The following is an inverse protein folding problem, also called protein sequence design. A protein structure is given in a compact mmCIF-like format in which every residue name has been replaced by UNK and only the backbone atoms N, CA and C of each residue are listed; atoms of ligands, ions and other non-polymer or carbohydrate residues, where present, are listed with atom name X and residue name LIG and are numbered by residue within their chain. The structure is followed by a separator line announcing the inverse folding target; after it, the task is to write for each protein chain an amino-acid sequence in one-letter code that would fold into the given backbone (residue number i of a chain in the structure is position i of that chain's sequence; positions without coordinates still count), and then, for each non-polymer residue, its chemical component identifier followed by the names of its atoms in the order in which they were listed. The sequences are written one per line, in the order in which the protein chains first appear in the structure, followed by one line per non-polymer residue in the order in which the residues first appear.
data_IF_612626638090
#
_entry.id   IF_612626638090
#
_cell.length_a   1.000
_cell.length_b   1.000
_cell.length_c   1.000
_cell.angle_alpha   90.00
_cell.angle_beta   90.00
_cell.angle_gamma   90.00
#
_symmetry.space_group_name_H-M   'P 1'
#
loop_
_entity.id
_entity.type
_entity.pdbx_description
1 polymer ?
#
# COMPACT_ATOMS: atom_id res chain seq x y z
N UNK A 1 4.99 -11.98 -4.37
CA UNK A 1 4.00 -11.94 -4.19
C UNK A 1 2.99 -11.30 -5.13
N UNK A 2 1.98 -11.85 -5.98
CA UNK A 2 0.97 -10.90 -7.23
C UNK A 2 0.39 -10.14 -6.65
N UNK A 3 -0.17 -9.05 -8.12
CA UNK A 3 -0.67 -8.09 -7.81
C UNK A 3 -2.29 -8.43 -7.34
N UNK A 4 -2.87 -9.62 -7.75
CA UNK A 4 -3.85 -10.36 -7.28
C UNK A 4 -4.04 -10.55 -5.47
N UNK A 5 -2.99 -10.84 -5.04
CA UNK A 5 -2.60 -11.06 -3.79
C UNK A 5 -2.53 -9.72 -2.80
N UNK A 6 -1.99 -8.64 -3.37
CA UNK A 6 -1.43 -7.24 -2.97
C UNK A 6 -3.08 -6.57 -2.60
N UNK A 7 -3.85 -6.60 -3.93
CA UNK A 7 -5.07 -5.90 -3.81
C UNK A 7 -5.99 -6.83 -3.01
N UNK A 8 -6.15 -8.26 -2.61
CA UNK A 8 -6.52 -9.03 -1.73
C UNK A 8 -6.15 -8.60 -0.53
N UNK A 9 -4.99 -8.06 -0.03
CA UNK A 9 -4.80 -7.09 1.54
C UNK A 9 -5.31 -5.75 1.82
N UNK A 10 -5.12 -5.07 0.22
CA UNK A 10 -5.85 -3.70 0.20
C UNK A 10 -7.42 -3.39 0.10
N UNK A 11 -7.82 -4.82 0.33
CA UNK A 11 -9.50 -5.14 -0.03
C UNK A 11 -10.72 -4.44 0.68
N UNK A 12 -10.26 -3.80 1.60
CA UNK A 12 -10.70 -3.11 2.77
C UNK A 12 -10.68 -1.30 2.25
N UNK A 13 -11.77 -1.29 2.66
CA UNK A 13 -12.14 0.55 2.48
C UNK A 13 -11.76 1.31 3.74
N UNK A 14 -11.13 0.70 4.63
CA UNK A 14 -10.52 1.48 5.91
C UNK A 14 -8.88 1.90 5.87
N UNK A 15 -8.80 3.52 6.20
CA UNK A 15 -7.70 3.79 6.35
C UNK A 15 -7.10 3.03 7.06
N UNK A 16 -5.99 1.79 6.69
CA UNK A 16 -5.53 1.56 7.44
C UNK A 16 -3.54 1.55 7.64
N UNK A 17 -2.55 1.34 8.38
CA UNK A 17 -1.01 1.69 8.34
C UNK A 17 -0.49 0.23 7.72
N UNK A 18 0.27 0.59 6.49
CA UNK A 18 0.47 -0.54 5.39
C UNK A 18 1.56 -0.77 5.35
N UNK A 19 2.81 -1.56 5.59
CA UNK A 19 4.05 -2.13 5.41
C UNK A 19 4.45 -2.48 4.07
N UNK A 20 5.10 -1.91 3.57
CA UNK A 20 5.21 -1.49 2.02
C UNK A 20 6.57 -2.15 1.76
N UNK A 21 7.10 -3.76 0.83
CA UNK A 21 8.71 -4.12 0.43
C UNK A 21 8.30 -3.76 -0.70
N UNK A 22 9.57 -3.06 -1.29
CA UNK A 22 9.67 -2.90 -3.00
C UNK A 22 10.36 -3.40 -3.23
N UNK A 23 10.84 -3.86 -4.36
CA UNK A 23 11.60 -5.05 -5.28
C UNK A 23 13.05 -4.17 -5.29
N UNK A 24 13.79 -3.24 -4.46
CA UNK A 24 14.68 -2.77 -3.96
C UNK A 24 15.26 -3.54 -2.26
N UNK A 25 14.38 -4.20 -1.90
CA UNK A 25 14.09 -4.49 -0.20
C UNK A 25 14.12 -3.48 0.08
N UNK A 26 13.65 -2.27 0.33
CA UNK A 26 13.16 -0.63 0.77
C UNK A 26 12.01 -1.36 1.49
N UNK A 27 11.65 -1.09 2.79
CA UNK A 27 10.72 -1.45 3.89
C UNK A 27 10.26 0.05 4.37
N UNK A 28 8.65 0.38 3.76
CA UNK A 28 8.49 1.80 4.12
C UNK A 28 7.05 1.67 5.05
N UNK A 29 7.05 1.89 6.18
CA UNK A 29 5.13 2.53 5.93
C UNK A 29 4.63 3.18 5.96
N UNK A 30 3.25 3.56 5.23
CA UNK A 30 2.42 4.30 4.78
C UNK A 30 0.99 4.43 4.99
N UNK A 31 0.48 4.78 5.67
CA UNK A 31 -1.41 4.98 5.69
C UNK A 31 -2.10 5.00 4.27
N UNK A 32 -2.90 3.53 4.56
CA UNK A 32 -3.32 3.37 3.04
C UNK A 32 -5.00 4.39 2.90
N UNK A 33 -5.07 4.82 2.00
CA UNK A 33 -6.23 5.46 1.66
C UNK A 33 -6.84 4.98 0.35
N UNK A 34 -6.36 4.26 0.02
CA UNK A 34 -7.21 3.11 -1.91
C UNK A 34 -6.73 3.52 -2.51
N UNK A 35 -7.12 2.31 -3.77
CA UNK A 35 -6.64 2.17 -5.02
C UNK A 35 -6.88 3.11 -6.03
N UNK A 36 -6.43 3.23 -6.78
CA UNK A 36 -6.47 3.91 -7.97
C UNK A 36 -5.74 3.23 -9.47
N UNK A 37 -6.01 4.21 -10.31
CA UNK A 37 -5.13 4.25 -11.64
C UNK A 37 -4.69 5.33 -12.52
N UNK A 38 -3.40 4.62 -12.39
CA UNK A 38 -2.32 6.21 -13.00
C UNK A 38 -1.69 5.59 -14.09
N UNK A 39 -1.81 6.03 -15.36
CA UNK A 39 -1.27 5.71 -17.00
C UNK A 39 -1.60 4.66 -17.28
N UNK A 40 -2.60 4.07 -16.96
CA UNK A 40 -3.01 2.28 -17.14
C UNK A 40 -2.51 2.01 -15.82
N UNK A 41 -1.91 1.82 -15.28
CA UNK A 41 -1.26 0.91 -13.86
C UNK A 41 -1.83 1.23 -13.03
N UNK A 42 -2.56 0.31 -12.14
CA UNK A 42 -2.93 0.15 -10.55
C UNK A 42 -1.44 0.86 -9.80
N UNK A 43 -2.24 1.86 -9.18
CA UNK A 43 -1.51 2.14 -7.77
C UNK A 43 -2.21 2.09 -6.72
N UNK A 44 -1.42 2.15 -5.37
CA UNK A 44 -1.59 2.11 -4.15
C UNK A 44 -1.73 3.87 -3.33
N UNK A 45 -2.85 4.19 -3.26
CA UNK A 45 -2.75 5.81 -2.78
C UNK A 45 -2.20 5.84 -1.43
N UNK A 46 -1.62 6.06 -0.97
CA UNK A 46 -1.07 6.20 0.34
C UNK A 46 -1.08 7.86 0.50
N UNK A 47 -0.71 7.93 2.38
CA UNK A 47 -0.41 9.44 3.46
C UNK A 47 0.80 9.32 3.81
N UNK A 48 1.25 9.93 3.66
CA UNK A 48 3.06 10.22 4.50
C UNK A 48 2.48 10.71 5.36
N UNK A 49 3.49 10.41 6.31
CA UNK A 49 3.84 11.16 8.00
C UNK A 49 3.75 12.28 7.85
N UNK A 50 4.46 13.18 6.89
CA UNK A 50 4.61 14.64 6.35
C UNK A 50 3.10 15.03 6.06
N UNK A 51 2.07 14.04 5.92
CA UNK A 51 0.62 14.80 5.36
C UNK A 51 0.74 14.83 4.13
N UNK A 52 1.57 14.72 3.35
CA UNK A 52 1.40 14.57 1.36
C UNK A 52 0.57 13.35 1.95
N UNK A 53 -0.07 12.96 0.17
CA UNK A 53 -0.23 11.83 -0.37
C UNK A 53 0.75 11.22 -1.56
N UNK A 54 0.23 10.07 -2.04
CA UNK A 54 1.52 9.42 -3.14
C UNK A 54 0.99 8.53 -3.24
N UNK A 55 1.56 8.23 -4.47
CA UNK A 55 1.38 7.13 -5.42
C UNK A 55 2.02 5.82 -5.47
N UNK A 56 2.11 4.27 -4.95
CA UNK A 56 2.85 3.09 -5.10
C UNK A 56 2.23 2.86 -6.23
N UNK A 57 3.32 2.21 -7.34
CA UNK A 57 2.39 1.13 -8.33
C UNK A 57 2.76 -0.18 -7.53
N UNK A 58 1.53 -0.81 -7.66
CA UNK A 58 1.47 -2.06 -7.00
C UNK A 58 2.52 -3.05 -7.88
N UNK A 59 3.29 -3.06 -9.33
CA UNK A 59 3.73 -4.09 -9.98
C UNK A 59 5.45 -3.01 -9.17
N UNK A 60 5.68 -2.53 -8.57
CA UNK A 60 6.84 -2.01 -7.91
C UNK A 60 6.94 -2.73 -6.55
N UNK A 61 5.60 -3.20 -5.75
CA UNK A 61 6.09 -4.04 -4.49
C UNK A 61 6.48 -5.16 -4.78
N UNK A 62 7.18 -6.13 -3.68
CA UNK A 62 7.27 -7.07 -3.09
C UNK A 62 6.59 -7.85 -2.23
N UNK A 63 7.13 -7.21 -1.23
CA UNK A 63 5.86 -7.43 0.04
C UNK A 63 4.51 -6.37 0.51
N UNK A 64 3.14 -6.60 0.99
CA UNK A 64 2.97 -5.82 1.63
C UNK A 64 2.05 -6.56 2.78
N UNK A 65 2.08 -5.67 3.86
CA UNK A 65 0.97 -6.08 4.97
C UNK A 65 0.34 -5.39 6.35
N UNK A 66 -0.32 -5.48 6.49
CA UNK A 66 -1.53 -4.59 7.22
C UNK A 66 -0.61 -4.65 8.33
N UNK A 67 -0.66 -3.24 9.00
CA UNK A 67 0.28 -3.17 10.46
C UNK A 67 -1.27 -2.89 11.09
N UNK A 68 -2.34 -4.07 11.68
CA UNK A 68 -3.07 -3.53 12.52
C UNK A 68 -2.45 -2.75 13.51
N UNK A 69 -3.44 -1.89 14.09
CA UNK A 69 -3.21 -1.30 15.47
C UNK A 69 -4.26 -1.81 15.88
N UNK A 70 -4.95 -2.64 16.03
CA UNK A 70 -6.41 -3.10 16.93
C UNK A 70 -5.62 -4.45 17.98
N UNK A 71 -4.34 -4.01 18.75
CA UNK A 71 -4.42 -4.73 19.96
C UNK A 71 -5.15 -4.39 20.76
N UNK A 72 -6.51 -5.22 20.81
CA UNK A 72 -7.33 -5.19 22.21
C UNK A 72 -7.11 -6.45 23.14
#
# INVERSE_FOLDING_TARGET
MTLDEIKAVLKDPESFSVKVTNKLNQTHTHKFTGLSTKNGHEVMRVEYQDGTYGDIYLTDIQSVSIIDEHED
#
